data_IF_814837773055
#
_entry.id   IF_814837773055
#
_cell.length_a   1.000
_cell.length_b   1.000
_cell.length_c   1.000
_cell.angle_alpha   90.00
_cell.angle_beta   90.00
_cell.angle_gamma   90.00
#
_symmetry.space_group_name_H-M   'P 1'
#
loop_
_entity.id
_entity.type
_entity.pdbx_description
1 polymer ?
#
# COMPACT_ATOMS: atom_id res chain seq x y z
N UNK A 1 21.40 -39.44 -3.81
CA UNK A 1 21.08 -38.62 -4.53
C UNK A 1 19.93 -38.47 -3.91
N UNK A 2 18.40 -39.16 -3.72
CA UNK A 2 17.48 -38.39 -3.23
C UNK A 2 17.28 -36.89 -2.57
N UNK A 3 17.77 -37.33 -1.33
CA UNK A 3 18.18 -36.57 0.10
C UNK A 3 18.49 -35.18 -0.07
N UNK A 4 19.58 -35.45 -1.16
CA UNK A 4 19.86 -33.56 -1.63
C UNK A 4 18.99 -33.35 -2.57
N UNK A 5 18.12 -33.85 -2.93
CA UNK A 5 16.94 -32.95 -3.42
C UNK A 5 16.09 -32.17 -3.01
N UNK A 6 15.68 -33.38 -1.67
CA UNK A 6 14.75 -32.23 -1.50
C UNK A 6 15.40 -31.12 -0.19
N UNK A 7 16.36 -31.79 0.05
CA UNK A 7 17.87 -30.25 0.62
C UNK A 7 17.33 -29.13 0.16
N UNK A 8 18.03 -29.12 -1.53
CA UNK A 8 17.60 -27.99 -2.30
C UNK A 8 15.84 -27.50 -2.36
N UNK A 9 14.90 -28.14 -2.67
CA UNK A 9 13.33 -27.96 -2.45
C UNK A 9 13.28 -27.30 -1.33
N UNK A 10 13.79 -27.29 0.02
CA UNK A 10 13.35 -26.73 1.30
C UNK A 10 13.91 -25.43 0.63
N UNK A 11 15.39 -25.06 0.96
CA UNK A 11 16.18 -23.61 0.49
C UNK A 11 15.31 -22.71 -0.38
N UNK A 12 14.60 -22.94 -1.52
CA UNK A 12 13.82 -22.11 -2.43
C UNK A 12 12.74 -21.90 -1.63
N UNK A 13 12.14 -22.48 -0.87
CA UNK A 13 10.66 -22.48 -0.78
C UNK A 13 10.71 -21.07 0.92
N UNK A 14 12.25 -20.35 1.20
CA UNK A 14 12.69 -19.66 2.55
C UNK A 14 13.03 -18.29 1.27
N UNK A 15 13.48 -18.24 -0.36
CA UNK A 15 13.63 -17.41 -1.05
C UNK A 15 12.03 -16.33 -0.79
N UNK A 16 11.90 -15.34 0.50
CA UNK A 16 10.75 -14.74 0.40
C UNK A 16 11.21 -13.39 -0.77
N UNK A 17 9.63 -13.12 -1.60
CA UNK A 17 9.87 -12.28 -2.29
C UNK A 17 9.22 -10.74 -1.64
N UNK A 18 10.76 -10.13 -1.82
CA UNK A 18 10.33 -8.48 -1.42
C UNK A 18 9.09 -8.16 -2.53
N UNK A 19 7.98 -7.95 -1.92
CA UNK A 19 6.89 -7.21 -2.57
C UNK A 19 6.81 -5.97 -1.96
N UNK A 20 6.31 -5.20 -2.89
CA UNK A 20 6.21 -3.30 -2.79
C UNK A 20 4.77 -3.10 -2.33
N UNK A 21 4.33 -3.07 -1.32
CA UNK A 21 2.31 -3.26 -0.29
C UNK A 21 2.43 -1.58 -0.50
N UNK A 22 1.29 -1.52 -1.15
CA UNK A 22 0.65 -0.38 -1.20
C UNK A 22 0.17 0.05 0.36
N UNK A 23 0.34 -0.88 1.66
CA UNK A 23 -0.14 -0.43 2.75
C UNK A 23 1.00 -0.44 3.64
N UNK A 24 2.32 -0.26 3.21
CA UNK A 24 3.56 -0.13 3.71
C UNK A 24 4.07 1.39 3.13
N UNK A 25 3.40 2.03 2.66
CA UNK A 25 3.69 3.63 2.17
C UNK A 25 3.59 4.85 2.84
N UNK A 26 3.86 5.93 3.07
CA UNK A 26 3.67 6.98 3.93
C UNK A 26 3.15 7.76 2.66
N UNK A 27 1.47 8.04 3.14
CA UNK A 27 1.26 9.47 1.99
C UNK A 27 0.67 10.26 2.75
N UNK A 28 1.69 11.09 1.53
CA UNK A 28 2.32 12.64 1.87
C UNK A 28 1.48 13.81 0.81
N UNK A 29 0.64 14.75 0.82
CA UNK A 29 0.61 15.76 0.26
C UNK A 29 0.41 17.08 0.65
N UNK A 30 0.20 17.84 0.19
CA UNK A 30 0.18 19.64 0.28
C UNK A 30 -1.47 19.74 0.77
N UNK A 31 -2.00 21.03 1.07
CA UNK A 31 -2.94 21.70 0.97
C UNK A 31 -3.37 22.10 0.03
N UNK A 32 -3.93 21.78 -1.40
CA UNK A 32 -4.63 22.36 -2.74
C UNK A 32 -5.79 22.01 -3.54
N UNK A 33 -6.77 22.36 -2.97
CA UNK A 33 -8.46 22.44 -3.37
C UNK A 33 -8.80 22.63 -4.96
N UNK A 34 -9.07 22.02 -5.02
CA UNK A 34 -10.34 20.93 -5.14
C UNK A 34 -9.58 19.48 -4.97
N UNK A 35 -8.00 19.30 -4.99
CA UNK A 35 -7.27 18.01 -5.14
C UNK A 35 -7.02 17.17 -3.79
N UNK A 36 -6.53 18.10 -2.94
CA UNK A 36 -6.10 17.42 -1.59
C UNK A 36 -6.75 18.81 -0.47
N UNK A 37 -7.26 18.30 0.40
CA UNK A 37 -7.59 19.94 1.25
C UNK A 37 -8.16 19.10 2.79
N UNK A 38 -7.80 19.53 3.33
CA UNK A 38 -8.59 19.41 5.11
C UNK A 38 -10.28 19.71 4.98
N UNK A 39 -10.59 18.59 5.10
CA UNK A 39 -12.30 18.80 5.38
C UNK A 39 -13.23 19.74 6.41
N UNK A 40 -13.95 20.00 6.63
CA UNK A 40 -14.37 20.42 7.65
C UNK A 40 -14.54 19.39 9.17
N UNK A 41 -14.40 18.34 8.65
CA UNK A 41 -14.73 17.20 9.86
C UNK A 41 -12.70 16.77 10.53
N UNK A 42 -12.10 17.65 9.64
CA UNK A 42 -10.26 17.57 10.02
C UNK A 42 -10.47 16.40 9.07
N UNK A 43 -10.86 15.77 8.32
CA UNK A 43 -10.37 14.54 7.50
C UNK A 43 -9.75 14.86 6.07
N UNK A 44 -8.44 14.27 5.61
CA UNK A 44 -8.35 13.94 4.30
C UNK A 44 -9.13 13.94 3.05
N UNK A 45 -9.65 14.65 2.59
CA UNK A 45 -10.34 15.14 1.24
C UNK A 45 -9.85 15.64 -0.13
N UNK A 46 -10.70 15.86 -1.18
CA UNK A 46 -10.97 16.18 -2.78
C UNK A 46 -10.32 15.20 -3.56
N UNK A 47 -9.89 14.83 -4.53
CA UNK A 47 -10.47 14.70 -6.00
C UNK A 47 -9.19 13.51 -5.81
N UNK A 48 -7.90 13.62 -5.33
CA UNK A 48 -6.86 12.79 -5.51
C UNK A 48 -6.66 12.21 -4.47
N UNK A 49 -7.51 12.16 -3.42
CA UNK A 49 -7.53 11.91 -1.84
C UNK A 49 -8.57 10.79 -2.18
N UNK A 50 -10.16 10.81 -3.05
CA UNK A 50 -11.03 9.85 -3.61
C UNK A 50 -10.39 8.78 -4.14
N UNK A 51 -9.17 9.63 -5.47
CA UNK A 51 -9.16 8.75 -6.20
C UNK A 51 -7.96 7.43 -5.67
N UNK A 52 -7.38 7.88 -4.51
CA UNK A 52 -6.32 7.01 -3.61
C UNK A 52 -7.33 5.96 -2.97
N UNK A 53 -8.32 6.54 -2.45
CA UNK A 53 -9.42 5.54 -1.37
C UNK A 53 -9.74 4.60 -2.64
N UNK A 54 -10.38 4.90 -3.87
CA UNK A 54 -10.93 3.76 -4.74
C UNK A 54 -9.53 2.76 -5.31
N UNK A 55 -8.32 3.62 -5.35
CA UNK A 55 -7.09 2.69 -5.45
C UNK A 55 -6.99 1.60 -4.75
N UNK A 56 -6.78 1.87 -3.01
CA UNK A 56 -6.83 0.80 -2.13
C UNK A 56 -7.56 0.07 -2.22
N UNK A 57 -9.45 0.25 -2.44
CA UNK A 57 -10.31 -0.49 -2.52
C UNK A 57 -9.52 -1.80 -3.63
N UNK A 58 -10.07 -1.00 -4.96
CA UNK A 58 -9.54 -2.33 -5.99
C UNK A 58 -8.41 -3.19 -5.45
N UNK A 59 -7.69 -2.65 -4.88
CA UNK A 59 -6.24 -3.35 -4.88
C UNK A 59 -6.49 -4.20 -3.24
N UNK A 60 -7.44 -4.15 -2.81
CA UNK A 60 -8.04 -4.57 -1.57
C UNK A 60 -6.25 -3.83 -0.21
N UNK A 61 -6.41 -3.09 -0.73
CA UNK A 61 -5.24 -2.30 0.09
C UNK A 61 -5.86 -1.68 1.65
N UNK A 62 -6.10 -2.71 2.89
CA UNK A 62 -6.23 -1.74 3.81
C UNK A 62 -6.24 -0.24 3.97
N UNK A 63 -7.16 0.57 4.59
CA UNK A 63 -7.01 2.12 4.32
C UNK A 63 -5.95 2.83 4.96
N UNK A 64 -5.42 3.82 4.28
CA UNK A 64 -3.85 4.18 4.97
C UNK A 64 -4.26 5.52 5.80
N UNK A 65 -3.17 6.12 7.06
CA UNK A 65 -3.22 7.27 6.76
C UNK A 65 -2.55 8.53 5.69
N UNK A 66 -3.38 9.49 5.68
CA UNK A 66 -3.03 10.54 4.64
C UNK A 66 -2.44 11.76 5.50
N UNK A 67 -1.40 11.99 5.16
CA UNK A 67 -1.02 13.43 6.01
C UNK A 67 -0.91 14.30 4.66
N UNK A 68 -1.67 15.50 4.69
CA UNK A 68 -1.70 17.07 4.50
C UNK A 68 -1.13 17.80 4.91
#
# INVERSE_FOLDING_TARGET
MRIRFCGCLLLLSCLGTAQAELGKLEYLTEEYPPYNFTDQSGQPGGLAVELLQLIWQRTQTPAQPIRI
#
